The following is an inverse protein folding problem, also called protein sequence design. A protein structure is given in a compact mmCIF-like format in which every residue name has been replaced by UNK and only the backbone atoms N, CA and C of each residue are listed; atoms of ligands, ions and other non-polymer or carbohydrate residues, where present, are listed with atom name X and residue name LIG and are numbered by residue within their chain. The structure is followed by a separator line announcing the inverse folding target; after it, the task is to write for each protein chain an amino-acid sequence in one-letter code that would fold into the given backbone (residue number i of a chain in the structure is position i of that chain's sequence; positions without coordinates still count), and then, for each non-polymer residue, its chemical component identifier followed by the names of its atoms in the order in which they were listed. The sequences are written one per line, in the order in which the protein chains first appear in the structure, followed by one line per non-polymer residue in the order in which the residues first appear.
data_IF_303987099808
#
_entry.id   IF_303987099808
#
_cell.length_a   1.000
_cell.length_b   1.000
_cell.length_c   1.000
_cell.angle_alpha   90.00
_cell.angle_beta   90.00
_cell.angle_gamma   90.00
#
_symmetry.space_group_name_H-M   'P 1'
#
loop_
_entity.id
_entity.type
_entity.pdbx_description
1 polymer ?
#
# COMPACT_ATOMS: atom_id res chain seq x y z
N UNK A 1 0.75 3.73 15.50
CA UNK A 1 -0.16 4.20 14.70
C UNK A 1 0.12 5.73 14.97
N UNK A 2 0.87 6.50 14.42
CA UNK A 2 0.80 8.22 14.77
C UNK A 2 -0.39 8.77 14.84
N UNK A 3 -0.99 9.84 15.24
CA UNK A 3 -1.97 10.36 15.53
C UNK A 3 -2.13 11.49 14.52
N UNK A 4 -1.29 11.27 13.40
CA UNK A 4 -1.22 12.54 12.44
C UNK A 4 -1.22 12.76 11.09
N UNK A 5 -2.51 11.82 10.28
CA UNK A 5 -2.85 11.77 8.97
C UNK A 5 -3.44 12.50 9.05
N UNK A 6 -2.80 13.70 8.99
CA UNK A 6 -3.36 15.15 8.13
C UNK A 6 -4.87 15.52 7.66
N UNK A 7 -5.61 16.82 8.40
CA UNK A 7 -6.83 17.56 7.88
C UNK A 7 -6.53 18.51 6.83
N UNK A 8 -7.35 18.98 6.19
CA UNK A 8 -7.32 20.06 5.09
C UNK A 8 -8.34 19.95 3.98
N UNK A 9 -9.14 21.33 3.47
CA UNK A 9 -10.42 21.28 2.75
C UNK A 9 -9.96 20.82 1.45
N UNK A 10 -8.92 20.56 1.13
CA UNK A 10 -8.53 19.91 -0.38
C UNK A 10 -7.82 18.80 -0.51
N UNK A 11 -8.22 17.71 -0.67
CA UNK A 11 -7.93 15.89 -0.24
C UNK A 11 -7.18 16.15 1.06
N UNK A 12 -7.92 14.84 1.58
CA UNK A 12 -7.24 13.70 2.18
C UNK A 12 -8.10 12.59 2.68
N UNK A 13 -7.93 11.26 2.15
CA UNK A 13 -8.92 10.15 2.89
C UNK A 13 -8.36 10.01 4.64
N UNK A 14 -9.87 9.35 4.93
CA UNK A 14 -10.36 9.15 6.06
C UNK A 14 -8.88 8.89 6.88
N UNK A 15 -8.92 8.79 8.58
CA UNK A 15 -8.15 8.14 9.57
C UNK A 15 -7.59 6.32 9.12
N UNK A 16 -6.49 6.13 9.16
CA UNK A 16 -6.35 4.72 9.13
C UNK A 16 -7.07 3.66 9.69
N UNK A 17 -7.60 4.37 10.38
CA UNK A 17 -8.30 3.05 12.13
C UNK A 17 -9.67 3.11 11.71
N UNK A 18 -10.11 4.64 10.67
CA UNK A 18 -11.41 4.06 10.12
C UNK A 18 -11.32 3.58 8.40
N UNK A 19 -10.17 3.70 8.18
CA UNK A 19 -10.08 2.69 6.56
C UNK A 19 -10.09 1.71 6.96
N UNK A 20 -9.50 0.61 7.54
CA UNK A 20 -8.84 -0.41 7.75
C UNK A 20 -8.83 -1.01 9.42
N UNK A 21 -9.69 -2.27 9.88
CA UNK A 21 -9.02 -3.11 11.12
C UNK A 21 -7.56 -3.47 11.49
N UNK A 22 -7.47 -3.30 12.60
CA UNK A 22 -5.91 -3.51 12.78
C UNK A 22 -6.02 -5.04 12.47
N UNK A 23 -6.85 -5.91 12.41
CA UNK A 23 -6.58 -7.19 11.95
C UNK A 23 -6.54 -7.39 10.40
N UNK A 24 -7.12 -6.43 10.04
CA UNK A 24 -6.93 -6.51 8.27
C UNK A 24 -5.36 -5.88 8.02
N UNK A 25 -5.09 -5.05 8.36
CA UNK A 25 -3.74 -4.26 8.40
C UNK A 25 -2.45 -5.39 8.63
N UNK A 26 -2.49 -6.07 9.77
CA UNK A 26 -1.68 -7.18 10.13
C UNK A 26 -1.49 -8.05 9.07
N UNK A 27 -2.93 -8.88 9.08
CA UNK A 27 -3.35 -9.67 7.71
C UNK A 27 -2.13 -9.20 6.13
N UNK A 28 -2.22 -8.35 5.95
CA UNK A 28 -1.70 -7.59 5.12
C UNK A 28 -0.86 -7.49 5.00
N UNK A 29 0.04 -6.56 6.14
CA UNK A 29 1.54 -6.81 6.46
C UNK A 29 2.26 -8.07 5.95
N UNK A 30 1.95 -9.35 6.86
CA UNK A 30 1.91 -10.82 6.71
C UNK A 30 1.43 -10.88 5.12
N UNK A 31 0.96 -10.74 4.30
CA UNK A 31 1.00 -11.29 2.99
C UNK A 31 1.28 -9.82 2.14
N UNK A 32 2.57 -9.20 1.98
CA UNK A 32 3.15 -8.36 1.31
C UNK A 32 3.70 -9.34 0.31
N UNK A 33 4.28 -9.30 -0.81
CA UNK A 33 3.90 -9.98 -2.05
C UNK A 33 4.92 -9.05 -3.09
N UNK A 34 5.23 -7.90 -3.44
CA UNK A 34 5.90 -7.15 -3.55
C UNK A 34 5.73 -5.45 -2.77
N UNK A 35 6.99 -4.93 -3.34
CA UNK A 35 7.52 -3.83 -2.70
C UNK A 35 8.30 -2.91 -3.85
N UNK A 36 8.30 -1.22 -3.90
CA UNK A 36 8.57 -0.70 -4.69
C UNK A 36 8.45 0.74 -4.58
N UNK A 37 9.84 1.14 -4.23
CA UNK A 37 9.97 3.01 -4.83
C UNK A 37 9.32 3.67 -4.93
N UNK A 38 8.78 4.45 -4.15
CA UNK A 38 7.40 5.41 -4.65
C UNK A 38 7.72 6.86 -5.87
N UNK A 39 7.38 6.57 -6.75
CA UNK A 39 8.00 7.51 -7.61
C UNK A 39 7.92 9.23 -7.52
N UNK A 40 7.07 9.17 -6.32
CA UNK A 40 6.65 10.83 -6.28
C UNK A 40 7.56 11.29 -4.67
N UNK A 41 8.21 10.48 -4.44
CA UNK A 41 8.90 11.06 -2.88
C UNK A 41 9.80 9.86 -2.43
N UNK A 42 10.39 9.71 -1.30
CA UNK A 42 12.06 8.57 -0.52
C UNK A 42 10.37 7.27 -0.18
N UNK A 43 9.38 7.29 0.13
CA UNK A 43 8.43 6.01 0.68
C UNK A 43 8.53 4.85 -0.20
N UNK A 44 8.43 3.64 0.44
CA UNK A 44 8.32 2.48 -0.09
C UNK A 44 7.22 2.17 -0.24
N UNK A 45 6.87 2.12 -1.31
CA UNK A 45 5.22 1.52 -1.59
C UNK A 45 5.23 -0.13 -1.53
N UNK A 46 3.93 -0.63 -0.94
CA UNK A 46 3.96 -1.76 -0.85
C UNK A 46 2.55 -2.71 -1.47
N UNK A 47 2.43 -3.72 -1.74
CA UNK A 47 1.23 -4.44 -2.16
C UNK A 47 0.92 -5.62 -1.53
N UNK A 48 -0.26 -6.72 -1.00
CA UNK A 48 -0.24 -7.51 -0.19
C UNK A 48 -1.46 -8.31 -0.85
N UNK A 49 -1.03 -9.87 -0.88
CA UNK A 49 -2.23 -10.86 -1.56
C UNK A 49 -3.53 -10.51 -1.01
N UNK A 50 -3.95 -9.92 0.19
CA UNK A 50 -5.17 -9.45 0.71
C UNK A 50 -5.68 -8.26 0.26
N UNK A 51 -5.20 -7.65 -1.09
CA UNK A 51 -5.80 -6.74 -1.68
C UNK A 51 -5.32 -5.11 -1.29
N UNK A 52 -4.10 -5.18 -0.09
CA UNK A 52 -3.60 -3.61 0.25
C UNK A 52 -2.75 -2.88 -0.64
N UNK A 53 -2.67 -1.36 -0.72
CA UNK A 53 -1.69 -0.95 -1.44
C UNK A 53 -0.85 -0.52 0.25
N UNK A 54 0.16 -0.27 0.62
CA UNK A 54 0.97 -0.13 2.20
C UNK A 54 1.78 0.90 1.51
N UNK A 55 1.86 2.11 2.13
CA UNK A 55 3.35 3.10 2.14
C UNK A 55 4.17 3.62 3.55
N UNK A 56 5.08 3.22 3.38
CA UNK A 56 6.44 3.25 4.35
C UNK A 56 7.28 4.32 4.17
N UNK A 57 7.27 4.89 5.21
CA UNK A 57 8.40 5.87 5.33
C UNK A 57 9.24 5.07 6.56
N UNK A 58 10.73 4.56 6.53
CA UNK A 58 11.34 3.59 7.62
C UNK A 58 10.29 2.52 7.78
N UNK A 59 10.50 2.86 9.20
CA UNK A 59 9.28 1.54 10.02
C UNK A 59 7.92 1.95 10.03
N UNK A 60 7.42 3.46 9.63
CA UNK A 60 6.10 3.66 9.83
C UNK A 60 5.29 3.96 8.74
N UNK A 61 4.33 2.60 9.05
CA UNK A 61 3.25 2.85 8.03
C UNK A 61 2.36 4.53 7.48
N UNK A 62 2.55 4.96 6.71
CA UNK A 62 2.04 6.62 6.36
C UNK A 62 0.61 6.29 5.69
N UNK A 63 0.08 5.21 4.82
CA UNK A 63 -1.03 5.17 4.62
C UNK A 63 -1.01 3.45 4.12
N UNK A 64 -2.29 2.75 4.70
CA UNK A 64 -3.10 1.90 4.10
C UNK A 64 -3.92 2.05 3.31
N UNK A 65 -4.72 1.61 2.18
CA UNK A 65 -5.58 1.58 2.07
C UNK A 65 -6.00 0.44 0.99
N UNK A 66 -7.14 0.09 0.67
CA UNK A 66 -7.90 -1.31 -0.82
C UNK A 66 -8.88 -0.75 -1.14
N UNK A 67 -8.90 -0.38 -2.87
CA UNK A 67 -9.68 0.12 -3.57
C UNK A 67 -10.83 -0.47 -3.41
N UNK A 68 -11.97 0.36 -3.67
CA UNK A 68 -13.28 -0.56 -3.28
C UNK A 68 -14.18 -1.14 -4.51
N UNK A 69 -12.84 -0.79 -5.71
CA UNK A 69 -13.58 -1.59 -6.90
C UNK A 69 -12.41 -2.91 -6.92
N UNK A 70 -11.73 -3.69 -6.09
CA UNK A 70 -10.96 -4.39 -5.48
C UNK A 70 -9.65 -4.27 -5.97
N UNK A 71 -8.95 -5.84 -5.94
CA UNK A 71 -8.06 -6.03 -5.56
C UNK A 71 -6.82 -5.55 -6.85
N UNK A 72 -7.56 -6.08 -8.01
CA UNK A 72 -7.17 -5.37 -9.39
C UNK A 72 -6.45 -3.71 -9.39
N UNK A 73 -7.60 -2.91 -9.47
CA UNK A 73 -7.46 -1.37 -8.91
C UNK A 73 -6.61 -0.99 -7.84
N UNK A 74 -6.48 -1.51 -6.69
CA UNK A 74 -5.32 -1.20 -6.16
C UNK A 74 -3.79 -1.94 -6.72
N UNK A 75 -4.23 -2.71 -7.21
CA UNK A 75 -2.63 -3.09 -7.84
C UNK A 75 -2.44 -2.42 -9.03
N UNK A 76 -3.10 -1.82 -9.92
CA UNK A 76 -3.20 -0.74 -10.79
C UNK A 76 -2.46 0.16 -10.40
N UNK A 77 -3.00 0.77 -9.32
CA UNK A 77 -2.94 1.99 -8.35
C UNK A 77 -1.39 2.21 -7.94
N UNK A 78 -0.98 0.81 -7.17
CA UNK A 78 0.66 0.69 -6.94
C UNK A 78 1.26 0.68 -8.19
N UNK A 79 1.03 0.12 -9.07
CA UNK A 79 1.99 0.11 -10.49
C UNK A 79 2.37 1.21 -10.77
N UNK A 80 1.12 2.42 -10.74
CA UNK A 80 0.83 3.77 -11.45
C UNK A 80 1.98 4.84 -10.58
N UNK A 81 1.96 4.66 -8.89
CA UNK A 81 2.50 5.26 -8.04
C UNK A 81 4.02 5.13 -7.39
N UNK A 82 4.31 3.65 -8.39
CA UNK A 82 5.60 2.97 -7.79
C UNK A 82 6.73 3.17 -8.87
N UNK A 83 7.96 3.11 -9.25
CA UNK A 83 8.96 2.97 -10.00
C UNK A 83 8.61 1.65 -10.41
N UNK A 84 7.86 0.73 -10.92
CA UNK A 84 7.62 -1.00 -10.60
C UNK A 84 8.45 -1.17 -11.18
N UNK A 85 9.27 -1.28 -12.33
CA UNK A 85 10.23 -1.92 -13.30
C UNK A 85 11.46 -2.21 -12.15
N UNK A 86 11.46 -1.17 -11.13
CA UNK A 86 12.20 -1.30 -9.86
C UNK A 86 11.68 -2.82 -8.90
N UNK A 87 10.86 -2.71 -9.28
CA UNK A 87 9.88 -3.55 -8.06
C UNK A 87 11.01 -5.18 -7.38
N UNK A 88 10.87 -4.78 -5.87
CA UNK A 88 10.82 -6.37 -5.64
C UNK A 88 10.16 -7.05 -5.34
N UNK A 89 10.38 -8.29 -5.36
CA UNK A 89 8.95 -9.57 -5.63
C UNK A 89 9.83 -10.21 -4.30
N UNK A 90 8.55 -10.17 -2.83
CA UNK A 90 9.29 -11.07 -1.77
C UNK A 90 8.20 -12.19 -1.56
N UNK A 91 7.02 -12.26 -1.85
CA UNK A 91 6.56 -13.56 -2.58
C UNK A 91 6.18 -13.93 -3.97
N UNK A 92 7.05 -15.02 -4.61
CA UNK A 92 6.94 -15.20 -5.44
C UNK A 92 5.13 -16.01 -6.20
N UNK A 93 4.88 -15.81 -6.90
CA UNK A 93 3.21 -16.21 -7.58
C UNK A 93 2.89 -16.20 -8.55
N UNK A 94 2.87 -17.47 -9.35
CA UNK A 94 2.28 -17.24 -11.33
C UNK A 94 2.25 -16.17 -11.73
N UNK A 95 1.46 -15.47 -11.00
CA UNK A 95 0.39 -14.18 -11.43
C UNK A 95 1.93 -13.05 -11.97
N UNK A 96 2.58 -12.93 -10.76
CA UNK A 96 3.78 -12.21 -11.07
C UNK A 96 4.31 -12.21 -12.75
N UNK A 97 4.63 -13.37 -13.53
CA UNK A 97 4.98 -13.71 -14.49
C UNK A 97 4.60 -12.85 -15.97
N UNK A 98 3.39 -11.46 -16.02
CA UNK A 98 2.89 -11.06 -16.53
C UNK A 98 2.84 -9.79 -16.22
#
# INVERSE_FOLDING_TARGET
LNKGNYFGENNHSKPLYKRASKGDIVKALNSINTTAKNKDNRYINAFSDNGYFIVFNGNEIVTAYKHEKGNKATFDYFKRRSIYDKKEVIKWKIANLL
#
